data_IF_579817936397
#
_entry.id   IF_579817936397
#
_cell.length_a   1.000
_cell.length_b   1.000
_cell.length_c   1.000
_cell.angle_alpha   90.00
_cell.angle_beta   90.00
_cell.angle_gamma   90.00
#
_symmetry.space_group_name_H-M   'P 1'
#
loop_
_entity.id
_entity.type
_entity.pdbx_description
1 polymer ?
#
# COMPACT_ATOMS: atom_id res chain seq x y z
N UNK A 1 -5.47 -45.54 -18.52
CA UNK A 1 -3.79 -45.68 -18.88
C UNK A 1 -3.52 -44.23 -17.88
N UNK A 2 -2.88 -44.08 -16.68
CA UNK A 2 -2.38 -42.90 -16.19
C UNK A 2 -1.08 -42.21 -17.00
N UNK A 3 -1.38 -41.29 -17.39
CA UNK A 3 -0.51 -40.39 -17.70
C UNK A 3 0.59 -39.83 -16.48
N UNK A 4 1.68 -40.27 -17.29
CA UNK A 4 2.88 -39.61 -16.02
C UNK A 4 3.06 -38.50 -16.36
N UNK A 5 3.07 -37.09 -15.55
CA UNK A 5 3.35 -36.03 -15.38
C UNK A 5 4.78 -36.27 -15.34
N UNK A 6 5.69 -36.11 -16.42
CA UNK A 6 7.23 -35.96 -16.17
C UNK A 6 7.43 -34.56 -16.10
N UNK A 7 7.77 -33.83 -15.02
CA UNK A 7 7.62 -32.81 -14.29
C UNK A 7 9.26 -32.39 -14.97
N UNK A 8 9.42 -31.31 -15.72
CA UNK A 8 10.86 -30.93 -16.18
C UNK A 8 12.14 -30.78 -14.91
N UNK A 9 13.00 -31.09 -15.07
CA UNK A 9 13.86 -31.17 -14.17
C UNK A 9 14.35 -29.53 -13.56
N UNK A 10 14.22 -28.79 -14.67
CA UNK A 10 14.64 -27.28 -14.38
C UNK A 10 13.27 -26.51 -13.68
N UNK A 11 12.36 -27.23 -13.76
CA UNK A 11 11.16 -26.67 -12.74
C UNK A 11 11.54 -27.06 -11.59
N UNK A 12 11.44 -28.03 -11.32
CA UNK A 12 12.02 -28.50 -9.34
C UNK A 12 13.40 -28.21 -9.20
N UNK A 13 14.42 -27.80 -9.98
CA UNK A 13 16.06 -26.97 -9.24
C UNK A 13 14.88 -25.36 -9.22
N UNK A 14 14.08 -24.66 -10.09
CA UNK A 14 13.93 -23.54 -9.52
C UNK A 14 13.24 -23.57 -8.54
N UNK A 15 12.29 -24.14 -8.31
CA UNK A 15 11.41 -24.24 -7.39
C UNK A 15 12.29 -24.80 -5.56
N UNK A 16 13.19 -25.61 -5.78
CA UNK A 16 14.44 -25.91 -4.85
C UNK A 16 15.26 -24.40 -4.58
N UNK A 17 15.69 -24.21 -5.54
CA UNK A 17 16.60 -22.82 -5.08
C UNK A 17 15.53 -21.31 -4.79
N UNK A 18 14.12 -21.38 -5.07
CA UNK A 18 13.29 -20.45 -4.92
C UNK A 18 12.93 -20.66 -2.80
N UNK A 19 12.72 -22.26 -2.84
CA UNK A 19 12.57 -22.59 -1.61
C UNK A 19 13.77 -22.33 -0.75
N UNK A 20 14.98 -22.89 -1.10
CA UNK A 20 16.15 -22.25 -0.16
C UNK A 20 16.59 -21.20 -0.17
N UNK A 21 16.37 -20.12 -1.39
CA UNK A 21 16.14 -18.57 -0.88
C UNK A 21 15.78 -17.91 0.11
N UNK A 22 14.17 -18.48 0.08
CA UNK A 22 12.54 -18.15 1.19
C UNK A 22 13.58 -18.63 2.47
N UNK A 23 13.82 -20.04 2.75
CA UNK A 23 13.90 -20.58 3.85
C UNK A 23 15.29 -20.19 4.64
N UNK A 24 16.51 -19.04 3.36
CA UNK A 24 17.72 -18.49 3.44
C UNK A 24 17.56 -17.03 4.23
N UNK A 25 16.43 -16.23 3.69
CA UNK A 25 15.86 -15.01 3.77
C UNK A 25 14.90 -15.10 5.57
N UNK A 26 14.18 -16.18 5.68
CA UNK A 26 14.03 -16.92 6.86
C UNK A 26 14.96 -16.93 8.15
N UNK A 27 15.87 -17.44 7.65
CA UNK A 27 16.81 -18.01 8.67
C UNK A 27 17.70 -16.70 8.92
N UNK A 28 18.30 -15.66 7.82
CA UNK A 28 18.73 -14.52 8.23
C UNK A 28 17.84 -13.19 8.77
N UNK A 29 16.50 -13.65 9.09
CA UNK A 29 15.55 -12.97 9.81
C UNK A 29 15.52 -13.17 11.02
N UNK A 30 15.12 -14.66 10.86
CA UNK A 30 15.48 -15.28 12.00
C UNK A 30 16.37 -14.66 13.54
N UNK A 31 17.64 -14.94 12.54
CA UNK A 31 19.20 -14.52 13.27
C UNK A 31 19.35 -13.40 13.43
N UNK A 32 19.30 -12.11 12.29
CA UNK A 32 18.94 -10.81 13.10
C UNK A 32 17.81 -11.07 14.40
N UNK A 33 17.25 -11.35 14.48
CA UNK A 33 16.23 -11.21 15.53
C UNK A 33 16.58 -11.84 16.56
N UNK A 34 17.01 -12.83 16.78
CA UNK A 34 17.96 -14.05 17.56
C UNK A 34 19.33 -12.62 18.10
N UNK A 35 19.80 -12.13 17.28
CA UNK A 35 21.06 -11.46 17.95
C UNK A 35 20.50 -9.94 18.48
N UNK A 36 19.47 -9.27 17.85
CA UNK A 36 18.44 -8.55 18.55
C UNK A 36 18.30 -8.71 20.02
N UNK A 37 17.61 -9.66 19.81
CA UNK A 37 16.99 -10.11 21.06
C UNK A 37 18.09 -10.84 22.30
N UNK A 38 19.58 -11.12 22.18
CA UNK A 38 20.46 -11.32 22.44
C UNK A 38 21.54 -10.32 23.28
N UNK A 39 20.42 -8.86 22.74
CA UNK A 39 20.70 -7.22 23.56
C UNK A 39 19.94 -7.77 24.51
N UNK A 40 19.93 -8.42 25.67
CA UNK A 40 19.51 -8.29 26.95
C UNK A 40 19.23 -7.04 27.30
N UNK A 41 19.62 -6.29 26.81
CA UNK A 41 18.68 -4.74 27.26
C UNK A 41 17.25 -4.74 27.05
N UNK A 42 16.41 -5.07 26.53
CA UNK A 42 15.48 -4.57 26.32
C UNK A 42 14.21 -5.93 27.48
N UNK A 43 14.41 -6.98 27.41
CA UNK A 43 13.77 -7.26 28.38
C UNK A 43 13.92 -6.89 30.08
N UNK A 44 14.62 -5.92 30.27
CA UNK A 44 14.91 -5.01 31.35
C UNK A 44 14.06 -3.33 31.52
N UNK A 45 13.17 -3.22 30.60
CA UNK A 45 12.47 -1.86 30.95
C UNK A 45 11.43 -2.38 31.64
N UNK A 46 10.74 -3.14 31.40
CA UNK A 46 9.42 -3.46 32.19
C UNK A 46 10.02 -4.29 33.79
N UNK A 47 10.86 -5.04 33.75
CA UNK A 47 11.46 -5.22 35.22
C UNK A 47 11.83 -4.01 35.62
N UNK A 48 12.81 -3.39 35.77
CA UNK A 48 13.15 -2.32 35.87
C UNK A 48 11.77 -1.24 36.30
N UNK A 49 10.55 -1.11 36.17
CA UNK A 49 9.86 -0.06 36.61
C UNK A 49 9.42 -1.16 38.24
N UNK A 50 9.79 -2.31 38.14
CA UNK A 50 9.56 -2.83 39.56
C UNK A 50 10.31 -2.48 40.43
N UNK A 51 10.25 -1.57 41.80
CA UNK A 51 11.55 -1.38 42.69
C UNK A 51 12.02 -2.66 43.24
N UNK A 52 11.88 -3.83 43.60
CA UNK A 52 12.40 -5.23 44.22
C UNK A 52 13.23 -5.76 42.92
N UNK A 53 12.75 -5.68 41.80
CA UNK A 53 13.44 -6.29 40.60
C UNK A 53 14.87 -4.98 40.51
N UNK A 54 14.51 -3.67 40.18
CA UNK A 54 15.86 -3.20 40.29
C UNK A 54 17.07 -2.91 41.55
N UNK A 55 16.23 -3.14 42.79
CA UNK A 55 16.66 -3.43 44.11
C UNK A 55 17.98 -4.78 43.97
N UNK A 56 17.30 -5.84 43.49
CA UNK A 56 17.93 -6.99 43.53
C UNK A 56 19.00 -7.29 42.11
N UNK A 57 19.13 -6.10 41.22
CA UNK A 57 19.70 -6.40 39.96
C UNK A 57 20.95 -5.49 40.48
N UNK A 58 20.52 -4.78 40.98
CA UNK A 58 21.98 -3.43 41.76
C UNK A 58 22.84 -4.63 42.56
N UNK A 59 22.27 -5.40 43.41
CA UNK A 59 23.57 -6.11 43.88
C UNK A 59 24.34 -6.95 43.32
N UNK A 60 23.96 -7.59 42.08
CA UNK A 60 24.64 -8.61 41.26
C UNK A 60 25.92 -8.06 40.86
N UNK A 61 26.94 -8.42 40.61
CA UNK A 61 28.16 -8.12 40.41
C UNK A 61 28.55 -8.89 38.84
N UNK A 62 29.29 -8.22 38.13
CA UNK A 62 29.37 -8.56 36.80
C UNK A 62 29.78 -9.98 36.40
N UNK A 63 30.55 -10.45 36.93
CA UNK A 63 30.86 -12.06 37.31
C UNK A 63 30.48 -13.10 37.20
N UNK A 64 28.94 -12.25 37.98
CA UNK A 64 27.52 -13.37 38.48
C UNK A 64 26.17 -13.01 37.47
N UNK A 65 26.90 -12.17 36.43
CA UNK A 65 25.23 -11.41 35.90
C UNK A 65 24.42 -12.86 35.14
N UNK A 66 24.91 -13.68 34.67
CA UNK A 66 24.56 -14.45 34.02
C UNK A 66 23.58 -15.65 34.61
N UNK A 67 23.96 -16.20 35.73
CA UNK A 67 23.34 -17.25 36.80
C UNK A 67 22.52 -16.42 37.90
N UNK A 68 22.71 -14.90 38.01
CA UNK A 68 22.18 -14.16 38.63
C UNK A 68 20.92 -13.34 38.47
N UNK A 69 21.30 -13.23 36.70
CA UNK A 69 19.91 -12.79 36.20
C UNK A 69 18.62 -14.13 36.18
N UNK A 70 19.00 -15.28 35.72
CA UNK A 70 18.09 -16.36 35.62
C UNK A 70 17.30 -17.04 37.35
N UNK A 71 18.23 -16.50 37.90
CA UNK A 71 17.39 -16.41 39.55
C UNK A 71 16.70 -15.35 39.98
N UNK A 72 16.96 -13.99 39.32
CA UNK A 72 16.57 -12.70 39.30
C UNK A 72 14.67 -13.31 38.49
N UNK A 73 14.76 -14.30 37.49
CA UNK A 73 13.80 -14.08 36.60
C UNK A 73 13.07 -15.21 36.96
N UNK A 74 13.33 -16.15 37.60
CA UNK A 74 12.72 -17.23 38.59
C UNK A 74 11.82 -16.33 39.31
N UNK A 75 12.52 -15.52 40.32
CA UNK A 75 11.98 -15.11 41.49
C UNK A 75 10.97 -14.13 41.13
N UNK A 76 10.88 -13.02 40.20
CA UNK A 76 10.08 -12.47 39.33
C UNK A 76 8.73 -13.10 38.89
N UNK A 77 9.53 -13.95 38.56
CA UNK A 77 7.87 -14.58 37.88
C UNK A 77 7.00 -15.59 38.99
N UNK A 78 7.61 -15.75 39.85
CA UNK A 78 7.17 -16.55 41.22
C UNK A 78 6.14 -15.68 42.33
N UNK A 79 6.65 -14.41 42.05
CA UNK A 79 5.90 -13.68 42.47
C UNK A 79 4.65 -12.25 42.09
N UNK A 80 4.76 -12.74 40.57
CA UNK A 80 4.11 -11.90 39.83
C UNK A 80 3.62 -13.28 38.94
N UNK A 81 2.54 -13.78 39.25
CA UNK A 81 1.43 -15.01 38.29
C UNK A 81 0.37 -14.39 37.43
N UNK A 82 -0.01 -12.73 37.65
CA UNK A 82 -0.45 -12.21 37.18
C UNK A 82 0.21 -11.42 36.04
N UNK A 83 0.94 -11.18 35.61
CA UNK A 83 1.67 -10.47 34.94
C UNK A 83 1.95 -11.17 33.84
N UNK A 84 1.51 -11.58 32.40
CA UNK A 84 2.12 -12.07 31.02
C UNK A 84 3.38 -12.72 30.82
N UNK A 85 4.25 -11.41 31.21
CA UNK A 85 5.74 -11.78 31.22
C UNK A 85 6.52 -12.52 32.08
N UNK A 86 5.95 -13.08 33.43
CA UNK A 86 5.88 -13.85 34.44
C UNK A 86 5.99 -15.14 33.78
N UNK A 87 5.07 -15.56 33.07
CA UNK A 87 4.76 -16.55 32.08
C UNK A 87 5.68 -17.22 31.10
N UNK A 88 5.66 -15.83 30.62
CA UNK A 88 6.80 -15.72 29.43
C UNK A 88 8.58 -16.06 29.76
N UNK A 89 8.86 -15.32 30.75
CA UNK A 89 10.21 -15.84 31.37
C UNK A 89 10.23 -17.13 31.91
N UNK A 90 8.84 -17.87 32.38
CA UNK A 90 8.77 -19.29 32.83
C UNK A 90 9.31 -20.26 31.84
N UNK A 91 8.46 -19.94 30.68
CA UNK A 91 8.70 -20.97 29.44
C UNK A 91 9.77 -21.29 28.82
N UNK A 92 10.83 -19.91 28.85
CA UNK A 92 12.45 -20.21 28.74
C UNK A 92 13.10 -20.83 29.11
N UNK A 93 12.74 -21.70 30.67
CA UNK A 93 13.32 -22.40 31.14
C UNK A 93 13.63 -23.39 30.98
N UNK A 94 12.30 -24.42 29.72
CA UNK A 94 11.51 -25.56 29.88
C UNK A 94 12.45 -25.87 28.41
N UNK A 95 13.62 -25.65 28.02
CA UNK A 95 14.06 -26.26 26.83
C UNK A 95 13.63 -27.22 26.30
N UNK A 96 13.19 -28.43 26.88
CA UNK A 96 13.55 -29.63 26.98
C UNK A 96 11.75 -30.22 27.67
N UNK A 97 11.00 -29.65 27.50
CA UNK A 97 9.28 -29.91 28.12
C UNK A 97 8.71 -28.90 26.95
N UNK A 98 8.50 -29.52 25.74
CA UNK A 98 7.36 -28.56 24.80
C UNK A 98 6.06 -28.47 25.44
N UNK A 99 5.35 -29.50 25.88
CA UNK A 99 4.19 -29.48 26.29
C UNK A 99 3.52 -28.38 27.42
N UNK A 100 4.24 -28.12 28.25
CA UNK A 100 5.09 -27.41 29.34
C UNK A 100 4.93 -26.11 29.27
N UNK A 101 6.11 -26.04 28.41
CA UNK A 101 6.21 -24.50 27.32
C UNK A 101 5.03 -23.60 26.81
N UNK A 102 4.66 -24.78 25.64
CA UNK A 102 3.10 -24.39 25.24
C UNK A 102 1.93 -23.85 25.61
N UNK A 103 2.17 -24.64 27.18
CA UNK A 103 0.79 -24.12 28.18
C UNK A 103 1.25 -23.03 28.71
N UNK A 104 2.78 -22.70 29.21
CA UNK A 104 2.69 -21.58 30.02
C UNK A 104 3.09 -20.27 28.82
N UNK A 105 3.08 -20.62 27.85
CA UNK A 105 3.11 -19.28 26.12
C UNK A 105 1.58 -19.26 26.39
N UNK A 106 0.68 -20.13 26.24
CA UNK A 106 -0.81 -20.05 26.02
C UNK A 106 -1.25 -19.25 27.50
N UNK A 107 -0.85 -19.25 28.30
CA UNK A 107 -1.15 -18.66 29.67
C UNK A 107 -0.91 -17.36 30.03
N UNK A 108 0.34 -16.74 29.24
CA UNK A 108 0.98 -15.58 29.46
C UNK A 108 0.28 -15.05 27.87
N UNK A 109 -0.13 -15.84 26.94
CA UNK A 109 -1.09 -15.02 25.95
C UNK A 109 -2.58 -14.36 25.94
N UNK A 110 -3.22 -15.17 26.71
CA UNK A 110 -4.43 -14.97 27.81
C UNK A 110 -3.97 -13.78 28.83
N UNK A 111 -3.11 -13.30 29.62
CA UNK A 111 -3.10 -13.02 30.24
C UNK A 111 -2.69 -11.01 29.54
N UNK A 112 -1.89 -11.24 28.25
CA UNK A 112 -1.72 -10.23 27.54
C UNK A 112 -2.60 -9.58 26.91
N UNK A 113 -3.73 -9.78 26.96
CA UNK A 113 -4.76 -9.66 26.21
C UNK A 113 -4.93 -8.34 25.14
N UNK A 114 -4.62 -7.86 26.35
CA UNK A 114 -5.13 -6.39 25.46
C UNK A 114 -3.34 -5.51 25.68
N UNK A 115 -2.13 -6.21 25.61
CA UNK A 115 -0.66 -5.82 25.84
C UNK A 115 -0.14 -6.35 24.64
N UNK A 116 0.01 -5.14 23.40
CA UNK A 116 0.99 -5.67 22.16
C UNK A 116 2.47 -6.20 22.57
N UNK A 117 3.36 -5.57 23.65
CA UNK A 117 4.83 -5.87 23.79
C UNK A 117 4.89 -7.92 24.30
N UNK A 118 3.93 -7.87 25.18
CA UNK A 118 4.07 -8.92 25.67
C UNK A 118 3.78 -10.19 24.39
N UNK A 119 2.28 -9.83 23.87
CA UNK A 119 2.09 -10.73 22.73
C UNK A 119 3.07 -10.77 21.56
N UNK A 120 3.83 -9.70 21.28
CA UNK A 120 4.86 -10.01 20.51
C UNK A 120 6.02 -10.48 20.49
N UNK A 121 5.83 -11.10 21.72
CA UNK A 121 7.29 -11.77 22.26
C UNK A 121 6.79 -13.55 22.23
N UNK A 122 5.91 -13.53 22.55
CA UNK A 122 4.73 -14.75 22.81
C UNK A 122 4.18 -15.43 21.62
N UNK A 123 4.39 -14.51 20.15
CA UNK A 123 4.30 -14.33 18.89
C UNK A 123 5.36 -15.14 18.45
N UNK A 124 6.35 -14.20 18.64
CA UNK A 124 7.98 -15.16 18.34
C UNK A 124 8.53 -16.13 19.18
N UNK A 125 8.54 -16.46 20.27
CA UNK A 125 8.67 -17.82 20.43
C UNK A 125 7.74 -19.10 20.37
N UNK A 126 6.19 -18.84 20.15
CA UNK A 126 5.52 -19.89 19.37
C UNK A 126 5.52 -20.01 18.02
N UNK A 127 6.93 -19.11 17.15
CA UNK A 127 7.21 -19.32 15.69
C UNK A 127 8.14 -20.33 15.75
N UNK A 128 8.80 -19.86 16.94
CA UNK A 128 10.52 -20.76 17.23
C UNK A 128 10.28 -22.18 17.88
N UNK A 129 8.92 -22.31 18.56
CA UNK A 129 8.64 -23.57 18.98
C UNK A 129 7.89 -24.71 18.20
N UNK A 130 7.71 -23.87 16.80
CA UNK A 130 6.64 -24.28 15.67
C UNK A 130 5.28 -24.50 16.14
N UNK A 131 5.04 -23.82 16.65
CA UNK A 131 3.67 -23.85 17.16
C UNK A 131 2.53 -22.63 16.00
N UNK A 132 2.48 -23.58 15.02
CA UNK A 132 2.23 -22.17 13.68
C UNK A 132 0.39 -21.72 14.18
N UNK A 133 -0.36 -22.68 14.87
CA UNK A 133 -2.20 -22.17 15.09
C UNK A 133 -2.04 -21.63 15.92
N UNK A 134 -1.49 -21.76 17.54
CA UNK A 134 -0.75 -20.36 18.70
C UNK A 134 -0.69 -19.20 18.08
N UNK A 135 0.54 -19.05 17.11
CA UNK A 135 1.06 -18.52 16.70
C UNK A 135 0.19 -16.98 15.58
N UNK A 136 -0.64 -18.08 14.89
CA UNK A 136 -1.52 -17.58 14.32
C UNK A 136 -2.32 -16.68 15.03
N UNK A 137 -3.18 -17.28 15.81
CA UNK A 137 -3.99 -16.90 17.14
C UNK A 137 -3.83 -15.23 17.99
N UNK A 138 -2.29 -15.87 18.09
CA UNK A 138 -1.58 -14.82 18.48
C UNK A 138 -1.48 -13.24 17.79
N UNK A 139 -1.61 -13.56 16.48
CA UNK A 139 -0.79 -12.43 15.71
C UNK A 139 -2.08 -11.88 15.39
N UNK A 140 -3.06 -12.65 14.91
CA UNK A 140 -4.73 -11.71 15.39
C UNK A 140 -4.74 -10.90 15.92
N UNK A 141 -4.53 -11.40 17.18
CA UNK A 141 -4.84 -10.29 18.60
C UNK A 141 -4.27 -9.54 18.62
N UNK A 142 -2.91 -9.16 18.19
CA UNK A 142 -2.05 -8.38 18.05
C UNK A 142 -2.19 -7.27 16.63
N UNK A 143 -2.53 -7.96 15.63
CA UNK A 143 -3.01 -7.11 14.62
C UNK A 143 -4.63 -6.07 14.91
N UNK A 144 -5.58 -6.80 16.01
CA UNK A 144 -7.11 -6.16 16.52
C UNK A 144 -6.37 -5.07 17.21
N UNK A 145 -5.37 -5.32 17.93
CA UNK A 145 -4.15 -3.96 18.77
C UNK A 145 -4.16 -2.68 17.88
N UNK A 146 -3.08 -3.41 17.12
CA UNK A 146 -2.45 -2.75 16.53
C UNK A 146 -2.15 -2.57 14.75
N UNK A 147 -3.50 -2.26 14.07
CA UNK A 147 -3.60 -2.43 12.94
C UNK A 147 -2.69 -2.05 12.08
N UNK A 148 -1.78 -0.88 12.24
CA UNK A 148 -0.65 0.14 11.88
C UNK A 148 0.43 -0.82 11.79
N UNK A 149 0.61 -2.25 12.68
CA UNK A 149 1.72 -3.06 12.08
C UNK A 149 1.40 -4.28 11.32
N UNK A 150 0.41 -4.12 10.87
CA UNK A 150 -0.17 -5.21 9.72
C UNK A 150 0.93 -5.61 9.20
N UNK A 151 1.31 -4.73 8.33
CA UNK A 151 2.47 -4.66 7.09
C UNK A 151 3.91 -5.37 7.92
N UNK A 152 3.89 -5.67 9.11
CA UNK A 152 5.09 -6.02 9.63
C UNK A 152 5.13 -7.67 9.67
N UNK A 153 3.68 -8.06 10.09
CA UNK A 153 3.24 -9.68 10.15
C UNK A 153 2.54 -10.11 8.84
N UNK A 154 2.19 -9.51 8.17
CA UNK A 154 1.54 -9.99 6.66
C UNK A 154 2.51 -10.88 5.72
N UNK A 155 3.87 -10.39 5.78
CA UNK A 155 4.47 -10.86 5.09
C UNK A 155 4.70 -12.49 5.59
N UNK A 156 5.26 -12.46 6.91
CA UNK A 156 5.85 -13.44 7.96
C UNK A 156 4.13 -14.62 8.16
N UNK A 157 3.36 -14.24 7.98
CA UNK A 157 2.12 -14.84 8.10
C UNK A 157 1.41 -15.72 6.62
N UNK A 158 1.28 -14.65 5.61
CA UNK A 158 1.13 -15.05 4.29
C UNK A 158 2.12 -16.23 3.38
N UNK A 159 3.42 -15.94 3.92
CA UNK A 159 4.65 -17.11 3.56
C UNK A 159 4.01 -18.64 4.50
N UNK A 160 3.91 -18.33 5.87
CA UNK A 160 3.42 -19.68 6.69
C UNK A 160 2.24 -20.44 6.33
N UNK A 161 0.79 -19.57 5.56
CA UNK A 161 -0.31 -19.93 5.76
C UNK A 161 -0.59 -20.53 4.63
N UNK A 162 0.11 -19.63 3.28
CA UNK A 162 -0.33 -19.48 2.45
C UNK A 162 -1.65 -18.46 1.82
N UNK A 163 -2.17 -18.41 0.92
CA UNK A 163 -3.39 -17.53 0.48
C UNK A 163 -4.56 -17.45 0.92
N UNK A 164 -4.94 -19.27 0.39
CA UNK A 164 -6.31 -19.59 1.39
C UNK A 164 -6.33 -19.38 2.93
N UNK A 165 -5.44 -20.02 3.20
CA UNK A 165 -5.33 -20.66 4.70
C UNK A 165 -5.51 -18.73 5.38
N UNK A 166 -4.19 -18.10 5.12
CA UNK A 166 -4.27 -16.75 5.78
C UNK A 166 -5.83 -16.23 5.27
N UNK A 167 -6.44 -16.23 4.12
CA UNK A 167 -7.80 -15.24 4.03
C UNK A 167 -8.69 -15.92 5.11
N UNK A 168 -8.89 -17.64 5.31
CA UNK A 168 -9.35 -17.85 6.29
C UNK A 168 -9.34 -17.78 7.74
N UNK A 169 -8.03 -17.73 8.36
CA UNK A 169 -7.77 -17.40 9.62
C UNK A 169 -7.65 -16.28 10.12
N UNK A 170 -6.89 -15.48 9.54
CA UNK A 170 -7.15 -14.11 9.40
C UNK A 170 -7.87 -13.19 9.18
N UNK A 171 -8.26 -13.00 8.20
CA UNK A 171 -9.27 -11.83 7.00
C UNK A 171 -10.45 -11.85 7.72
N UNK A 172 -10.74 -13.04 7.09
CA UNK A 172 -12.71 -13.27 7.65
C UNK A 172 -12.91 -13.33 8.72
N UNK A 173 -12.61 -13.50 10.10
CA UNK A 173 -12.26 -13.47 11.31
C UNK A 173 -12.81 -12.17 11.69
N UNK A 174 -12.25 -11.43 11.04
CA UNK A 174 -11.61 -10.06 11.34
C UNK A 174 -13.11 -9.34 10.88
N UNK A 175 -13.38 -9.69 9.31
CA UNK A 175 -14.51 -8.88 9.06
C UNK A 175 -15.84 -9.31 9.66
N UNK A 176 -15.78 -10.91 10.38
CA UNK A 176 -17.16 -11.54 10.64
C UNK A 176 -17.53 -11.05 12.12
N UNK A 177 -16.46 -10.13 12.74
CA UNK A 177 -16.70 -9.69 14.07
C UNK A 177 -16.27 -7.99 14.34
N UNK A 178 -17.31 -6.90 13.75
CA UNK A 178 -17.12 -5.74 13.72
C UNK A 178 -16.85 -4.97 14.86
N UNK A 179 -16.84 -5.84 16.50
CA UNK A 179 -16.70 -5.54 17.44
C UNK A 179 -15.24 -5.54 17.56
N UNK A 180 -14.79 -6.41 17.03
CA UNK A 180 -13.32 -6.09 16.90
C UNK A 180 -12.83 -4.86 16.65
N UNK A 181 -12.06 -3.90 17.14
CA UNK A 181 -11.81 -2.32 17.53
C UNK A 181 -10.81 -3.20 16.12
N UNK A 182 -11.17 -1.92 15.48
CA UNK A 182 -10.12 -1.77 13.67
C UNK A 182 -10.36 -3.30 13.12
N UNK A 183 -10.92 -3.78 12.69
CA UNK A 183 -11.36 -4.33 11.35
C UNK A 183 -10.83 -3.75 10.42
N UNK A 184 -11.93 -3.01 10.04
CA UNK A 184 -11.58 -1.84 8.72
C UNK A 184 -10.13 -1.91 8.99
N UNK A 185 -8.97 -1.19 9.94
CA UNK A 185 -7.65 -0.86 9.38
C UNK A 185 -7.11 -1.98 9.36
N UNK A 186 -7.37 -3.13 9.65
CA UNK A 186 -6.19 -3.96 9.65
C UNK A 186 -6.63 -4.71 8.11
N UNK A 187 -7.66 -4.60 7.56
CA UNK A 187 -7.74 -4.88 6.10
C UNK A 187 -7.53 -3.98 5.42
N UNK A 188 -7.36 -2.49 5.58
CA UNK A 188 -6.52 -1.57 5.16
C UNK A 188 -5.32 -1.67 4.73
N UNK A 189 -4.72 -1.98 5.80
CA UNK A 189 -3.30 -2.44 5.71
C UNK A 189 -3.32 -3.86 5.35
N UNK A 190 -3.34 -4.62 5.29
CA UNK A 190 -3.27 -5.90 4.36
C UNK A 190 -3.75 -5.79 2.87
N UNK A 191 -4.32 -4.77 2.36
CA UNK A 191 -5.08 -4.37 1.07
C UNK A 191 -3.88 -3.67 0.62
N UNK A 192 -2.96 -2.93 1.33
CA UNK A 192 -1.91 -2.28 1.17
C UNK A 192 -0.73 -3.27 0.56
N UNK A 193 -0.60 -4.37 1.58
CA UNK A 193 0.32 -5.19 1.62
C UNK A 193 0.34 -6.07 0.08
N UNK A 194 -0.60 -6.42 0.45
CA UNK A 194 -1.24 -7.47 -0.70
C UNK A 194 -1.18 -7.17 -2.29
N UNK A 195 -1.49 -5.25 -2.26
CA UNK A 195 -1.42 -4.77 -3.34
C UNK A 195 0.46 -4.63 -3.74
N UNK A 196 1.46 -4.19 -2.67
CA UNK A 196 2.91 -4.40 -2.94
C UNK A 196 3.39 -5.86 -3.03
N UNK A 197 2.77 -7.10 -2.36
CA UNK A 197 3.60 -8.28 -2.64
C UNK A 197 2.85 -8.52 -4.23
N UNK A 198 1.94 -7.96 -5.05
CA UNK A 198 0.99 -8.06 -6.47
C UNK A 198 0.55 -9.08 -6.38
N UNK A 199 -0.37 -9.23 -5.35
CA UNK A 199 -1.14 -10.63 -5.60
C UNK A 199 -2.64 -10.49 -5.96
N UNK A 200 -2.87 -10.24 -6.92
CA UNK A 200 -4.48 -10.24 -7.83
C UNK A 200 -5.72 -11.02 -6.98
N UNK A 201 -5.63 -12.52 -6.57
CA UNK A 201 -6.25 -13.17 -5.86
C UNK A 201 -6.16 -12.80 -4.41
N UNK A 202 -5.39 -12.69 -3.98
CA UNK A 202 -5.51 -11.70 -2.39
C UNK A 202 -6.39 -10.38 -2.32
N UNK A 203 -5.55 -9.49 -3.29
CA UNK A 203 -6.20 -8.23 -3.46
C UNK A 203 -7.77 -8.64 -3.92
N UNK A 204 -8.55 -8.83 -4.78
CA UNK A 204 -9.72 -8.96 -4.90
C UNK A 204 -10.37 -9.96 -3.64
N UNK A 205 -9.98 -10.45 -2.94
CA UNK A 205 -10.38 -11.07 -1.58
C UNK A 205 -10.16 -10.18 -0.89
N UNK A 206 -9.73 -9.29 -0.28
CA UNK A 206 -9.55 -8.51 0.62
C UNK A 206 -10.87 -7.29 -0.03
N UNK A 207 -10.49 -6.99 -1.14
CA UNK A 207 -11.46 -5.66 -1.62
C UNK A 207 -13.08 -6.42 -1.55
N UNK A 208 -13.74 -7.44 -1.61
CA UNK A 208 -14.86 -8.08 -1.75
C UNK A 208 -15.42 -8.46 0.21
N UNK A 209 -14.24 -8.50 0.73
CA UNK A 209 -14.65 -8.04 2.25
C UNK A 209 -15.10 -6.84 2.78
N UNK A 210 -15.21 -5.35 1.94
CA UNK A 210 -15.42 -4.09 2.07
C UNK A 210 -16.85 -3.84 1.96
N UNK A 211 -17.85 -3.75 2.19
CA UNK A 211 -18.89 -3.03 2.11
C UNK A 211 -18.89 -1.90 1.74
N UNK A 212 -18.83 -1.46 0.88
CA UNK A 212 -18.68 0.11 0.48
C UNK A 212 -20.22 0.94 0.55
N UNK A 213 -20.21 1.62 1.24
CA UNK A 213 -20.76 2.72 1.06
C UNK A 213 -19.57 3.65 0.31
N UNK A 214 -19.84 3.98 -1.16
CA UNK A 214 -18.84 5.32 -1.81
C UNK A 214 -18.76 6.28 -1.23
N UNK A 215 -17.20 6.32 -0.66
CA UNK A 215 -17.18 7.65 -1.00
C UNK A 215 -15.42 8.11 -1.55
N UNK A 216 -15.37 8.66 -2.51
CA UNK A 216 -14.17 8.98 -3.49
C UNK A 216 -12.90 9.56 -2.51
N UNK A 217 -13.09 9.43 -1.39
CA UNK A 217 -11.99 9.94 -0.90
C UNK A 217 -11.54 8.73 0.09
N UNK A 218 -11.99 7.46 0.19
CA UNK A 218 -11.36 6.46 0.94
C UNK A 218 -10.63 6.24 0.49
N UNK A 219 -9.65 6.08 1.97
CA UNK A 219 -7.69 5.68 0.82
C UNK A 219 -7.96 4.31 0.14
N UNK A 220 -8.65 3.24 0.96
CA UNK A 220 -8.59 2.10 0.18
C UNK A 220 -9.47 1.97 -1.13
N UNK A 221 -10.35 3.00 -1.23
CA UNK A 221 -10.67 2.99 -3.11
C UNK A 221 -9.69 3.80 -3.96
N UNK A 222 -8.92 4.47 -3.57
CA UNK A 222 -7.88 5.02 -3.99
C UNK A 222 -6.79 4.13 -4.29
N UNK A 223 -6.53 3.10 -3.33
CA UNK A 223 -5.67 2.08 -3.47
C UNK A 223 -5.83 0.97 -4.25
N UNK A 224 -6.82 1.10 -4.09
CA UNK A 224 -7.52 -0.72 -5.01
C UNK A 224 -7.55 0.33 -6.44
N UNK A 225 -8.44 0.85 -6.70
CA UNK A 225 -8.18 2.33 -8.18
C UNK A 225 -6.84 2.21 -8.72
N UNK A 226 -5.95 2.87 -7.68
CA UNK A 226 -4.58 2.44 -8.08
C UNK A 226 -3.90 1.55 -8.57
N UNK A 227 -4.09 0.20 -8.05
CA UNK A 227 -3.53 -0.64 -8.47
C UNK A 227 -4.23 -1.19 -9.82
N UNK A 228 -4.98 -1.17 -9.70
CA UNK A 228 -6.07 -1.35 -11.51
C UNK A 228 -5.80 -0.55 -12.26
N UNK A 229 -5.21 0.67 -11.78
CA UNK A 229 -4.64 1.24 -13.11
C UNK A 229 -3.18 0.51 -13.36
N UNK A 230 -2.70 0.32 -12.47
CA UNK A 230 -1.01 -0.22 -12.72
C UNK A 230 -1.46 -1.42 -13.68
N UNK A 231 -2.24 -1.87 -13.24
CA UNK A 231 -2.51 -3.44 -13.73
C UNK A 231 -2.98 -3.49 -15.08
N UNK A 232 -3.54 -2.03 -15.62
CA UNK A 232 -4.03 -1.78 -17.03
C UNK A 232 -5.87 -2.56 -17.11
N UNK A 233 -6.30 -3.09 -16.03
CA UNK A 233 -7.59 -3.53 -16.09
C UNK A 233 -8.62 -2.44 -16.12
N UNK A 234 -9.11 -2.10 -16.99
CA UNK A 234 -10.33 -0.83 -16.98
C UNK A 234 -11.46 -1.39 -16.90
N UNK A 235 -12.07 -2.55 -17.28
CA UNK A 235 -13.00 -3.24 -16.77
C UNK A 235 -13.33 -3.10 -15.59
N UNK A 236 -12.36 -3.72 -14.76
CA UNK A 236 -13.01 -4.16 -12.98
C UNK A 236 -12.63 -2.52 -12.51
N UNK A 237 -11.96 -1.65 -13.13
CA UNK A 237 -12.38 -0.16 -12.65
C UNK A 237 -12.85 0.59 -12.64
N UNK A 238 -13.88 0.25 -13.74
CA UNK A 238 -15.00 0.66 -14.17
C UNK A 238 -16.29 0.53 -13.57
N UNK A 239 -16.45 -0.78 -13.17
CA UNK A 239 -17.19 -1.23 -12.18
C UNK A 239 -17.07 -1.35 -10.67
N UNK A 240 -15.73 -0.70 -10.35
CA UNK A 240 -15.36 0.01 -8.96
C UNK A 240 -15.87 1.20 -9.39
N UNK A 241 -15.53 2.00 -10.05
CA UNK A 241 -15.86 3.38 -10.27
C UNK A 241 -17.39 3.53 -10.11
N UNK A 242 -18.31 2.85 -11.22
CA UNK A 242 -19.60 3.00 -11.30
C UNK A 242 -20.10 2.59 -9.71
N UNK A 243 -19.68 1.94 -9.22
CA UNK A 243 -20.27 1.53 -7.91
C UNK A 243 -20.23 2.22 -6.78
N UNK A 244 -18.97 3.20 -7.05
CA UNK A 244 -18.66 4.12 -5.95
C UNK A 244 -19.70 5.31 -6.02
N UNK A 245 -19.50 5.86 -7.48
CA UNK A 245 -20.14 7.10 -8.27
C UNK A 245 -21.30 7.36 -8.38
N UNK A 246 -21.84 5.64 -8.78
CA UNK A 246 -23.36 6.03 -9.33
C UNK A 246 -23.24 6.66 -10.21
N UNK A 247 -22.16 7.01 -11.09
CA UNK A 247 -22.43 7.07 -12.33
C UNK A 247 -21.40 6.35 -13.40
N UNK A 248 -21.97 6.13 -14.31
CA UNK A 248 -21.26 5.14 -15.52
C UNK A 248 -20.54 5.63 -16.32
N UNK A 249 -19.27 5.31 -16.03
CA UNK A 249 -17.75 6.05 -17.30
C UNK A 249 -18.13 4.94 -18.10
N UNK A 250 -18.51 5.17 -19.61
CA UNK A 250 -18.46 4.63 -20.40
C UNK A 250 -17.01 4.65 -21.07
N UNK A 251 -16.35 3.46 -21.93
CA UNK A 251 -15.00 3.81 -22.07
C UNK A 251 -14.84 4.54 -23.51
N UNK A 252 -13.83 5.65 -23.73
CA UNK A 252 -13.28 6.31 -24.14
C UNK A 252 -14.53 7.93 -23.56
N UNK A 253 -15.10 7.76 -22.35
CA UNK A 253 -15.61 8.99 -21.91
C UNK A 253 -14.58 9.68 -20.87
N UNK A 254 -14.55 10.73 -20.44
CA UNK A 254 -14.08 11.72 -19.39
C UNK A 254 -15.15 11.58 -18.36
N UNK A 255 -14.66 10.57 -17.15
CA UNK A 255 -15.74 10.76 -15.95
C UNK A 255 -16.44 12.34 -15.86
N UNK A 256 -15.30 13.31 -15.90
CA UNK A 256 -15.74 14.98 -15.79
C UNK A 256 -14.97 15.90 -16.59
N UNK A 257 -15.64 15.59 -17.41
CA UNK A 257 -15.09 16.73 -18.77
C UNK A 257 -15.13 18.42 -18.53
N UNK A 258 -15.78 18.36 -17.07
CA UNK A 258 -16.14 20.13 -16.96
C UNK A 258 -15.22 20.41 -15.71
N UNK A 259 -14.32 19.53 -15.07
CA UNK A 259 -13.72 19.75 -14.13
C UNK A 259 -14.47 19.86 -12.86
N UNK A 260 -15.89 19.34 -12.53
CA UNK A 260 -16.66 19.81 -11.24
C UNK A 260 -16.38 18.92 -10.49
N UNK A 261 -15.45 17.77 -10.69
CA UNK A 261 -14.78 16.80 -9.50
C UNK A 261 -13.32 17.06 -9.68
N UNK A 262 -12.41 17.35 -8.98
CA UNK A 262 -10.64 17.34 -9.03
C UNK A 262 -10.57 15.75 -7.73
N UNK A 263 -10.32 14.98 -8.24
CA UNK A 263 -10.07 13.79 -7.03
C UNK A 263 -8.70 13.36 -6.93
N UNK A 264 -8.07 12.71 -5.84
CA UNK A 264 -6.41 12.28 -5.86
C UNK A 264 -6.43 10.96 -6.96
N UNK A 265 -8.08 10.18 -7.71
CA UNK A 265 -7.71 8.85 -7.74
C UNK A 265 -7.58 8.78 -9.46
N UNK A 266 -7.80 9.79 -10.01
CA UNK A 266 -7.12 10.05 -11.33
C UNK A 266 -8.27 9.65 -12.74
N UNK A 267 -9.34 9.17 -12.30
CA UNK A 267 -10.38 8.79 -13.44
C UNK A 267 -11.28 10.07 -13.51
N UNK A 268 -11.16 10.87 -12.00
CA UNK A 268 -11.35 12.62 -12.69
C UNK A 268 -10.26 13.36 -12.84
N UNK A 269 -10.24 14.19 -12.82
CA UNK A 269 -8.94 15.35 -12.92
C UNK A 269 -8.28 15.47 -11.94
N UNK A 270 -7.21 14.69 -11.66
CA UNK A 270 -6.09 14.70 -10.68
C UNK A 270 -5.64 16.24 -10.73
N UNK A 271 -5.30 16.76 -9.41
CA UNK A 271 -4.66 18.02 -9.51
C UNK A 271 -3.86 17.60 -8.22
N UNK A 272 -2.05 17.38 -8.62
CA UNK A 272 -1.55 17.60 -7.40
C UNK A 272 -1.17 19.25 -7.25
N UNK A 273 -0.76 19.28 -6.08
CA UNK A 273 -0.39 20.56 -5.55
C UNK A 273 0.95 21.37 -6.37
N UNK A 274 1.23 22.04 -6.50
CA UNK A 274 2.68 22.35 -6.57
C UNK A 274 2.90 23.65 -6.64
N UNK A 275 4.20 24.19 -5.98
CA UNK A 275 4.90 25.88 -5.82
C UNK A 275 4.46 26.92 -6.84
N UNK A 276 3.89 28.14 -6.65
CA UNK A 276 3.73 28.73 -7.98
C UNK A 276 2.78 28.72 -8.80
N UNK A 277 1.91 27.26 -8.31
CA UNK A 277 0.46 27.21 -9.22
C UNK A 277 -0.58 27.27 -8.13
N UNK A 278 -1.41 28.08 -8.86
CA UNK A 278 -3.05 28.12 -7.84
C UNK A 278 -3.99 28.09 -9.19
N UNK A 279 -5.01 27.21 -8.65
CA UNK A 279 -6.53 26.44 -9.11
C UNK A 279 -7.39 27.69 -8.85
N UNK A 280 -8.36 28.18 -10.14
CA UNK A 280 -10.01 28.47 -9.23
C UNK A 280 -10.48 27.86 -10.24
N UNK A 281 -11.74 27.33 -9.52
CA UNK A 281 -12.90 26.86 -10.49
C UNK A 281 -13.91 27.70 -10.90
N UNK A 282 -14.13 27.60 -12.40
CA UNK A 282 -14.91 28.30 -12.98
C UNK A 282 -16.32 27.63 -13.37
N UNK A 283 -17.44 28.01 -13.69
CA UNK A 283 -18.68 27.06 -14.19
C UNK A 283 -17.96 26.78 -15.32
N UNK A 284 -18.38 24.89 -15.46
CA UNK A 284 -17.76 24.68 -16.71
C UNK A 284 -16.50 24.67 -16.93
N UNK A 285 -15.14 24.43 -15.70
CA UNK A 285 -14.00 24.49 -16.74
C UNK A 285 -12.99 25.03 -15.40
N UNK A 286 -11.88 24.90 -15.60
CA UNK A 286 -10.35 24.64 -14.55
C UNK A 286 -9.71 26.12 -15.34
N UNK A 287 -9.36 26.68 -14.15
CA UNK A 287 -8.34 27.89 -14.35
C UNK A 287 -7.04 27.54 -13.40
N UNK A 288 -5.55 27.40 -14.18
CA UNK A 288 -4.52 27.44 -13.97
C UNK A 288 -4.00 28.74 -13.47
N UNK A 289 -3.23 29.23 -12.65
CA UNK A 289 -2.44 30.92 -12.83
C UNK A 289 -1.73 30.55 -12.03
N UNK A 290 -0.39 31.02 -12.66
CA UNK A 290 1.00 30.62 -12.36
C UNK A 290 2.46 31.79 -11.95
N UNK A 291 2.34 32.04 -11.11
CA UNK A 291 2.97 33.21 -10.41
C UNK A 291 4.30 33.95 -11.03
N UNK A 292 4.91 33.39 -12.11
CA UNK A 292 6.26 33.77 -12.93
C UNK A 292 7.31 33.59 -11.96
N UNK A 293 7.52 32.84 -11.16
CA UNK A 293 8.51 32.57 -10.30
C UNK A 293 8.98 31.40 -10.73
N UNK A 294 9.15 30.37 -10.67
CA UNK A 294 9.36 29.03 -11.17
C UNK A 294 9.43 28.47 -12.75
N UNK A 295 10.76 28.15 -13.09
CA UNK A 295 10.76 27.34 -14.37
C UNK A 295 10.28 25.77 -14.10
N UNK A 296 8.93 25.75 -13.80
CA UNK A 296 8.04 24.19 -14.04
C UNK A 296 8.06 23.67 -15.16
N UNK A 297 8.59 22.10 -14.79
CA UNK A 297 8.01 20.97 -15.28
C UNK A 297 6.52 20.90 -15.11
N UNK A 298 5.08 21.54 -15.24
CA UNK A 298 4.30 20.99 -14.85
C UNK A 298 3.33 19.89 -16.07
N UNK A 299 2.71 19.11 -15.03
CA UNK A 299 2.23 18.06 -15.59
C UNK A 299 1.58 17.41 -14.06
N UNK A 300 0.63 18.26 -13.75
CA UNK A 300 0.43 17.99 -11.94
C UNK A 300 -1.33 17.88 -12.16
N UNK A 301 -1.98 18.13 -13.45
CA UNK A 301 -3.48 18.14 -14.10
C UNK A 301 -3.28 16.69 -15.14
N UNK A 302 -4.07 15.82 -14.42
CA UNK A 302 -3.89 15.16 -15.47
C UNK A 302 -5.28 14.03 -14.87
N UNK A 303 -5.73 13.01 -15.87
CA UNK A 303 -7.32 12.13 -16.11
C UNK A 303 -6.72 11.00 -16.88
N UNK A 304 -7.57 9.97 -16.15
CA UNK A 304 -7.14 8.97 -16.83
C UNK A 304 -8.36 8.67 -17.77
N UNK A 305 -8.63 7.82 -19.05
CA UNK A 305 -9.44 7.29 -20.23
C UNK A 305 -9.43 6.03 -20.28
N UNK A 306 -9.90 4.96 -20.58
CA UNK A 306 -10.35 4.00 -20.66
C UNK A 306 -10.17 4.12 -22.24
N UNK A 307 -9.55 3.28 -23.25
CA UNK A 307 -9.58 2.99 -24.58
C UNK A 307 -9.49 1.57 -24.95
N UNK A 308 -9.75 1.71 -26.23
CA UNK A 308 -9.65 0.00 -27.15
C UNK A 308 -8.14 -0.21 -27.78
N UNK A 309 -7.51 -0.94 -27.31
CA UNK A 309 -6.37 -1.39 -28.06
C UNK A 309 -6.24 -1.03 -29.55
N UNK A 310 -5.14 -0.73 -30.31
CA UNK A 310 -5.26 -0.77 -31.29
C UNK A 310 -5.87 0.42 -32.46
N UNK A 311 -6.66 1.27 -31.79
CA UNK A 311 -7.69 2.20 -32.06
C UNK A 311 -7.33 3.33 -32.64
N UNK A 312 -7.87 4.42 -33.17
CA UNK A 312 -7.12 5.46 -33.73
C UNK A 312 -8.73 6.59 -32.61
N UNK A 313 -7.85 7.67 -31.86
CA UNK A 313 -8.67 8.59 -31.15
C UNK A 313 -8.07 9.79 -31.49
N UNK A 314 -9.41 11.19 -31.41
CA UNK A 314 -8.98 12.44 -31.63
C UNK A 314 -9.52 12.61 -30.43
N UNK A 315 -8.40 13.72 -29.47
CA UNK A 315 -9.17 14.38 -28.30
C UNK A 315 -9.62 15.83 -28.69
N UNK A 316 -10.52 16.51 -28.25
CA UNK A 316 -10.63 17.51 -28.66
C UNK A 316 -10.95 18.38 -27.26
N UNK A 317 -10.69 19.62 -27.19
CA UNK A 317 -10.83 19.98 -25.75
C UNK A 317 -11.01 21.76 -26.21
N UNK A 318 -11.19 22.53 -25.24
CA UNK A 318 -11.49 24.34 -25.47
C UNK A 318 -10.38 24.57 -24.42
N UNK A 319 -9.54 25.98 -24.84
CA UNK A 319 -8.86 26.37 -23.96
C UNK A 319 -8.78 27.71 -24.24
N UNK A 320 -8.14 28.67 -23.67
CA UNK A 320 -7.74 30.09 -23.52
C UNK A 320 -6.57 30.28 -22.70
N UNK A 321 -5.90 31.28 -23.03
CA UNK A 321 -4.56 31.71 -22.16
C UNK A 321 -4.95 33.35 -22.29
N UNK A 322 -3.70 33.52 -21.35
CA UNK A 322 -3.82 35.26 -20.93
C UNK A 322 -2.41 35.45 -19.77
N UNK A 323 -1.53 36.14 -20.92
CA UNK A 323 0.05 36.37 -20.76
C UNK A 323 0.82 35.21 -20.48
N UNK A 324 1.00 33.68 -20.99
CA UNK A 324 1.22 33.05 -20.98
C UNK A 324 2.97 32.83 -21.22
N UNK A 325 4.02 33.73 -20.26
CA UNK A 325 5.06 33.76 -20.43
C UNK A 325 5.99 33.41 -20.03
N UNK A 326 6.22 32.51 -21.64
CA UNK A 326 7.66 31.38 -21.60
C UNK A 326 8.17 30.92 -22.90
N UNK A 327 9.18 30.64 -23.36
CA UNK A 327 9.41 30.17 -24.43
C UNK A 327 8.56 28.66 -25.07
N UNK A 328 8.62 27.82 -23.70
CA UNK A 328 8.05 26.56 -23.35
C UNK A 328 6.51 26.90 -23.18
N UNK A 329 5.79 26.81 -23.97
CA UNK A 329 4.03 27.03 -23.89
C UNK A 329 3.62 26.17 -23.09
N UNK A 330 2.31 25.95 -22.60
CA UNK A 330 1.46 25.15 -22.65
C UNK A 330 1.03 24.30 -23.51
N UNK A 331 0.70 22.74 -23.20
CA UNK A 331 0.06 21.46 -24.23
C UNK A 331 -0.52 20.80 -23.91
N UNK A 332 -1.05 19.89 -24.01
CA UNK A 332 -2.04 18.81 -23.43
C UNK A 332 -1.22 17.71 -24.62
N UNK A 333 -0.93 16.62 -23.42
CA UNK A 333 -0.20 14.98 -24.13
C UNK A 333 -1.17 14.19 -23.85
N UNK A 334 -1.52 12.60 -24.47
CA UNK A 334 -1.83 12.04 -24.13
C UNK A 334 -0.73 10.61 -24.13
N UNK A 335 -0.90 9.37 -23.27
CA UNK A 335 0.12 8.74 -23.11
C UNK A 335 -0.09 7.36 -21.99
N UNK A 336 0.18 6.55 -22.81
CA UNK A 336 0.26 5.27 -21.99
C UNK A 336 0.90 4.75 -21.19
N UNK A 337 1.03 3.69 -20.51
CA UNK A 337 1.92 2.64 -19.82
C UNK A 337 1.83 1.07 -20.37
N UNK A 338 2.98 0.80 -20.73
CA UNK A 338 2.85 -0.78 -20.95
C UNK A 338 4.22 -1.39 -20.79
N UNK A 339 4.16 -2.45 -20.05
CA UNK A 339 5.58 -2.94 -19.67
C UNK A 339 6.49 -2.13 -18.84
N UNK A 340 5.79 -1.28 -18.12
CA UNK A 340 6.65 0.05 -16.98
C UNK A 340 6.96 1.19 -17.67
N UNK A 341 6.78 0.80 -19.20
CA UNK A 341 7.03 2.15 -19.67
C UNK A 341 6.37 3.04 -20.37
N UNK A 342 6.51 4.47 -20.17
CA UNK A 342 5.69 5.19 -20.75
C UNK A 342 5.90 5.15 -22.24
N UNK A 343 4.86 5.32 -23.03
CA UNK A 343 4.62 5.77 -24.40
C UNK A 343 3.83 7.02 -24.54
N UNK A 344 4.53 7.62 -25.40
CA UNK A 344 4.20 9.29 -25.58
C UNK A 344 2.92 8.74 -27.09
N UNK A 345 1.61 8.60 -27.08
CA UNK A 345 0.73 8.64 -28.30
C UNK A 345 0.77 9.95 -29.14
N UNK A 346 0.63 11.35 -28.32
CA UNK A 346 0.57 12.63 -29.42
C UNK A 346 0.39 13.50 -28.11
N UNK A 347 0.77 14.74 -28.95
CA UNK A 347 0.39 16.03 -28.22
C UNK A 347 -0.21 17.31 -29.10
N UNK A 348 -0.88 18.32 -28.53
CA UNK A 348 -1.32 19.17 -29.02
C UNK A 348 0.36 20.41 -29.16
N UNK A 349 0.20 21.56 -30.20
CA UNK A 349 1.41 22.34 -30.40
C UNK A 349 1.52 22.84 -28.98
N UNK A 350 2.59 23.48 -28.92
CA UNK A 350 2.81 24.48 -27.42
C UNK A 350 2.09 25.84 -27.43
N UNK A 351 1.94 26.25 -26.82
CA UNK A 351 1.18 27.75 -26.58
C UNK A 351 1.89 28.40 -25.22
N UNK A 352 2.24 29.58 -26.17
CA UNK A 352 2.60 30.88 -25.26
C UNK A 352 2.10 32.08 -25.45
N UNK A 353 2.06 33.23 -24.82
CA UNK A 353 0.92 34.59 -25.05
C UNK A 353 -0.16 34.43 -24.84
N UNK A 354 -0.96 35.07 -25.15
CA UNK A 354 -2.46 35.26 -25.04
C UNK A 354 -3.59 34.93 -26.21
N UNK A 355 -4.40 34.45 -25.92
CA UNK A 355 -5.30 33.64 -26.91
C UNK A 355 -6.50 33.43 -26.57
N UNK A 356 -7.83 33.99 -27.20
CA UNK A 356 -9.00 33.71 -26.62
C UNK A 356 -9.75 32.14 -26.59
N UNK A 357 -10.50 31.91 -26.06
CA UNK A 357 -11.33 30.55 -26.08
C UNK A 357 -11.90 30.32 -27.57
N UNK A 358 -10.78 29.02 -27.92
CA UNK A 358 -11.35 28.14 -28.95
C UNK A 358 -10.76 26.84 -28.82
N UNK A 359 -11.30 26.07 -29.62
CA UNK A 359 -11.40 24.44 -29.89
C UNK A 359 -9.57 24.35 -30.49
N UNK A 360 -9.22 23.43 -29.74
CA UNK A 360 -8.07 22.37 -30.07
C UNK A 360 -8.09 21.12 -30.25
N UNK A 361 -7.10 19.96 -30.97
CA UNK A 361 -7.18 19.00 -31.29
C UNK A 361 -6.12 17.95 -31.68
N UNK A 362 -6.24 16.97 -31.29
CA UNK A 362 -5.11 15.93 -31.97
C UNK A 362 -5.54 14.27 -31.78
N UNK A 363 -4.93 13.82 -33.20
CA UNK A 363 -4.89 12.80 -33.14
C UNK A 363 -3.90 11.40 -32.63
N UNK A 364 -4.09 10.51 -32.38
CA UNK A 364 -3.50 9.74 -31.72
C UNK A 364 -3.82 8.06 -32.18
N UNK A 365 -2.89 6.87 -32.15
CA UNK A 365 -2.86 5.68 -32.59
C UNK A 365 -2.85 4.70 -30.60
N UNK A 366 -3.20 3.88 -30.24
CA UNK A 366 -3.33 3.38 -29.17
C UNK A 366 -2.69 2.08 -29.41
N UNK A 367 -1.32 1.67 -28.70
CA UNK A 367 -1.13 0.16 -29.19
C UNK A 367 -1.62 -0.71 -28.41
N UNK A 368 -1.02 -1.93 -29.03
CA UNK A 368 -1.35 -3.17 -28.61
C UNK A 368 -1.09 -2.71 -26.71
N UNK A 369 -2.08 -3.52 -26.28
CA UNK A 369 -2.31 -3.77 -24.81
C UNK A 369 -2.83 -2.29 -24.18
N UNK A 370 -3.26 -1.27 -25.04
CA UNK A 370 -3.39 0.08 -24.23
C UNK A 370 -5.12 -0.29 -23.42
N UNK A 371 -5.19 -0.14 -22.53
CA UNK A 371 -6.92 -0.14 -22.10
C UNK A 371 -6.89 1.01 -21.46
N UNK A 372 -5.98 1.75 -21.02
CA UNK A 372 -6.13 3.00 -20.06
C UNK A 372 -4.97 4.12 -20.72
N UNK A 373 -4.98 5.21 -20.90
CA UNK A 373 -5.22 6.16 -20.91
C UNK A 373 -4.49 7.61 -19.99
N UNK A 374 -3.65 8.19 -20.43
CA UNK A 374 -3.71 9.80 -19.27
C UNK A 374 -3.64 10.77 -20.32
N UNK A 375 -4.48 11.42 -19.92
CA UNK A 375 -4.32 12.92 -20.53
C UNK A 375 -3.86 13.65 -19.88
N UNK A 376 -2.57 14.55 -19.83
CA UNK A 376 -2.03 15.40 -18.75
C UNK A 376 -1.91 16.93 -20.00
N UNK A 377 -1.93 18.34 -18.76
CA UNK A 377 -1.58 19.33 -19.27
C UNK A 377 -0.36 19.49 -18.64
N UNK A 378 0.46 20.27 -19.68
CA UNK A 378 2.12 19.74 -19.51
C UNK A 378 2.61 20.92 -20.22
N UNK A 379 4.00 21.66 -19.42
CA UNK A 379 4.62 22.19 -19.70
C UNK A 379 5.59 21.55 -19.45
N UNK A 380 7.01 22.16 -20.49
CA UNK A 380 8.36 21.59 -19.97
C UNK A 380 9.64 22.58 -19.79
N UNK A 381 10.14 22.40 -19.32
CA UNK A 381 10.96 23.35 -18.81
C UNK A 381 12.09 23.86 -19.47
N UNK A 382 12.11 24.86 -19.34
CA UNK A 382 13.51 25.48 -20.27
C UNK A 382 14.59 26.41 -19.81
N UNK A 383 15.91 25.96 -20.84
CA UNK A 383 17.03 26.49 -20.30
C UNK A 383 17.56 28.14 -20.56
N UNK A 384 16.14 28.42 -21.39
CA UNK A 384 16.39 30.04 -21.81
C UNK A 384 16.23 30.68 -20.90
N UNK A 385 16.50 32.50 -21.27
CA UNK A 385 16.11 33.09 -20.38
C UNK A 385 14.98 33.58 -19.96
N UNK A 386 13.70 33.11 -20.67
CA UNK A 386 12.50 33.84 -20.45
C UNK A 386 12.05 32.31 -19.87
N UNK A 387 12.26 31.27 -18.75
CA UNK A 387 11.78 30.15 -18.38
C UNK A 387 11.35 30.04 -17.02
N UNK A 388 10.66 31.32 -16.82
CA UNK A 388 9.84 31.17 -15.72
C UNK A 388 8.30 31.41 -16.39
N UNK A 389 7.40 30.61 -15.70
CA UNK A 389 6.18 30.30 -16.02
C UNK A 389 4.84 31.09 -15.52
N UNK A 390 4.48 32.08 -15.97
CA UNK A 390 3.41 33.06 -15.43
C UNK A 390 2.07 33.53 -16.88
N UNK A 391 0.98 33.76 -16.18
CA UNK A 391 -0.04 33.98 -16.73
C UNK A 391 -1.20 32.78 -16.43
N UNK A 392 -2.09 33.33 -16.98
CA UNK A 392 -3.19 32.19 -16.54
C UNK A 392 -3.79 31.20 -17.76
N UNK A 393 -4.43 30.18 -17.70
CA UNK A 393 -4.83 29.35 -19.20
C UNK A 393 -5.78 28.34 -18.22
N UNK A 394 -7.02 28.42 -19.09
CA UNK A 394 -8.21 28.20 -18.65
C UNK A 394 -8.30 26.90 -19.49
N UNK A 395 -9.39 25.75 -19.10
CA UNK A 395 -9.69 24.62 -19.81
C UNK A 395 -11.17 24.15 -19.80
N UNK A 396 -11.74 23.20 -20.83
CA UNK A 396 -13.04 23.20 -20.68
C UNK A 396 -13.30 21.96 -21.59
N UNK A 397 -14.13 21.56 -21.83
CA UNK A 397 -15.03 20.54 -22.66
C UNK A 397 -13.99 19.10 -23.35
N UNK A 398 -13.29 18.85 -22.01
CA UNK A 398 -12.37 17.39 -23.07
C UNK A 398 -13.94 16.46 -23.47
N UNK A 399 -13.21 15.83 -24.68
CA UNK A 399 -13.82 15.48 -25.39
C UNK A 399 -13.10 13.81 -26.02
N UNK A 400 -13.31 12.51 -26.18
CA UNK A 400 -12.32 11.49 -26.58
C UNK A 400 -13.18 11.23 -27.69
N UNK A 401 -13.00 11.08 -29.08
CA UNK A 401 -13.76 10.52 -29.76
C UNK A 401 -13.08 9.13 -30.82
N UNK A 402 -13.32 7.88 -30.68
CA UNK A 402 -12.73 6.92 -31.68
C UNK A 402 -13.22 7.28 -32.79
N UNK A 403 -12.28 7.02 -33.56
CA UNK A 403 -12.61 7.10 -34.99
C UNK A 403 -12.59 5.71 -35.96
N UNK A 404 -13.16 6.04 -37.03
CA UNK A 404 -13.33 5.09 -37.95
C UNK A 404 -12.40 3.44 -38.27
#
# INVERSE_FOLDING_TARGET
MPSNFIVKPTILAIWLISFLGLCFVGFKRVHEYSTETNKIGEINTWALADPLYRSLKSTLNSDQAASGQQQLDQVYAANNPLDPNAWLIRSRFLDDQQPLKTALLSQSAKLAWNRPVPLKKIYIEQLLDGDIDAAVSTAARLLALRPDTASTYFFDLYALLGPSEFYTSILLPAHEDPDQLNAEALLTQFLKSAIKANDSVLIDKIWKLFEFKSEFEDDRFKQYTGYLINQHDWKTLQEVWSSASSQDVALSSFADPEFDIVSENGLCWKLTPVDGVSRTDNPNGIQLSFDGNHNLNYRQLSCIVGVEPRSQYRLEYNWSGNKISTQSGMFVEATTKIDDKQINLGRSDDRAGSWSLQSDQFEFTTPTGAQIITITIRRNPTSNLDNKLSGKVYFTGFKLERLP
#
